data_IF_192799475932
#
_entry.id   IF_192799475932
#
_cell.length_a   1.000
_cell.length_b   1.000
_cell.length_c   1.000
_cell.angle_alpha   90.00
_cell.angle_beta   90.00
_cell.angle_gamma   90.00
#
_symmetry.space_group_name_H-M   'P 1'
#
loop_
_entity.id
_entity.type
_entity.pdbx_description
1 polymer ?
#
# COMPACT_ATOMS: atom_id res chain seq x y z
N UNK A 1 15.60 -19.73 0.05
CA UNK A 1 15.27 -18.22 -0.23
C UNK A 1 15.70 -18.99 1.82
N UNK A 2 15.94 -17.63 2.56
CA UNK A 2 16.58 -17.76 3.73
C UNK A 2 15.22 -17.36 4.62
N UNK A 3 15.30 -17.98 5.73
CA UNK A 3 14.27 -17.69 6.72
C UNK A 3 13.91 -16.01 6.86
N UNK A 4 15.12 -15.53 6.95
CA UNK A 4 14.45 -13.93 7.25
C UNK A 4 13.82 -13.57 5.93
N UNK A 5 14.57 -13.86 5.13
CA UNK A 5 13.59 -13.13 3.26
C UNK A 5 11.95 -13.53 3.55
N UNK A 6 11.81 -14.76 4.07
CA UNK A 6 10.32 -14.88 3.83
C UNK A 6 9.73 -14.05 4.81
N UNK A 7 10.22 -13.89 5.92
CA UNK A 7 9.66 -12.98 7.34
C UNK A 7 9.23 -11.64 7.01
N UNK A 8 10.57 -10.76 6.00
CA UNK A 8 10.63 -9.68 5.53
C UNK A 8 9.88 -9.22 4.56
N UNK A 9 9.41 -10.66 3.54
CA UNK A 9 8.27 -10.31 2.81
C UNK A 9 7.02 -10.43 3.54
N UNK A 10 6.71 -11.21 4.15
CA UNK A 10 5.43 -11.04 4.99
C UNK A 10 5.27 -10.05 6.09
N UNK A 11 6.20 -9.21 6.83
CA UNK A 11 6.10 -8.22 7.02
C UNK A 11 6.26 -7.15 6.07
N UNK A 12 6.93 -7.05 5.13
CA UNK A 12 7.06 -5.48 4.28
C UNK A 12 7.31 -5.73 3.27
N UNK A 13 7.46 -6.51 2.61
CA UNK A 13 7.15 -7.21 0.65
C UNK A 13 5.68 -6.73 0.26
N UNK A 14 4.56 -6.73 1.29
CA UNK A 14 3.71 -6.44 0.40
C UNK A 14 3.52 -4.82 0.86
N UNK A 15 4.05 -3.89 1.57
CA UNK A 15 4.02 -2.62 1.19
C UNK A 15 3.64 -1.88 -0.49
N UNK A 16 2.85 -1.81 -0.78
CA UNK A 16 2.99 -0.76 -1.82
C UNK A 16 2.04 0.63 -1.73
N UNK A 17 2.17 1.52 -2.62
CA UNK A 17 1.76 2.78 -3.16
C UNK A 17 0.24 2.92 -2.68
N UNK A 18 -0.99 1.63 -2.63
CA UNK A 18 -1.86 1.63 -2.46
C UNK A 18 -1.84 2.17 -1.45
N UNK A 19 -1.55 1.92 -0.21
CA UNK A 19 -1.87 2.16 1.41
C UNK A 19 -1.44 3.75 1.62
N UNK A 20 -0.32 4.62 0.83
CA UNK A 20 0.05 5.87 0.96
C UNK A 20 -0.91 6.74 -0.14
N UNK A 21 -1.66 6.28 -1.38
CA UNK A 21 -1.69 7.32 -2.47
C UNK A 21 -3.65 7.16 -2.13
N UNK A 22 -4.16 5.79 -2.08
CA UNK A 22 -5.14 5.43 -2.19
C UNK A 22 -6.23 5.25 -0.75
N UNK A 23 -5.45 5.64 0.59
CA UNK A 23 -5.85 5.81 1.81
C UNK A 23 -6.26 8.23 1.71
N UNK A 24 -5.55 8.43 1.23
CA UNK A 24 -6.07 10.31 0.71
C UNK A 24 -7.16 9.62 0.28
N UNK A 25 -7.42 9.09 -0.94
CA UNK A 25 -8.27 9.26 -1.78
C UNK A 25 -9.93 8.32 -1.30
N UNK A 26 -9.85 7.69 -0.11
CA UNK A 26 -10.45 6.88 0.20
C UNK A 26 -11.21 7.44 1.20
N UNK A 27 -10.02 8.68 2.22
CA UNK A 27 -10.47 9.76 3.35
C UNK A 27 -10.97 10.42 2.64
N UNK A 28 -10.90 11.28 1.60
CA UNK A 28 -11.69 12.70 0.39
C UNK A 28 -13.04 11.86 0.84
N UNK A 29 -13.02 10.87 0.07
CA UNK A 29 -14.85 10.47 -0.09
C UNK A 29 -15.89 9.80 0.75
N UNK A 30 -14.87 9.16 1.03
CA UNK A 30 -15.51 7.97 2.38
C UNK A 30 -15.71 8.79 4.13
N UNK A 31 -14.73 9.88 4.34
CA UNK A 31 -14.53 9.97 5.61
C UNK A 31 -13.64 8.78 6.07
N UNK A 32 -13.30 9.28 7.71
CA UNK A 32 -12.29 8.52 8.55
C UNK A 32 -13.29 7.16 9.00
N UNK A 33 -14.59 7.00 9.58
CA UNK A 33 -15.02 5.58 9.46
C UNK A 33 -15.37 5.15 8.68
N UNK A 34 -15.66 5.55 7.30
CA UNK A 34 -15.81 4.63 5.89
C UNK A 34 -14.80 4.44 5.95
N UNK A 35 -13.78 4.46 5.57
CA UNK A 35 -11.90 4.30 5.63
C UNK A 35 -11.89 2.94 6.50
N UNK A 36 -12.07 3.40 8.17
CA UNK A 36 -11.82 2.73 8.86
C UNK A 36 -12.05 1.15 8.77
N UNK A 37 -14.18 0.97 8.60
CA UNK A 37 -14.56 -0.12 8.43
C UNK A 37 -14.07 -0.71 6.59
N UNK A 38 -14.34 0.10 5.43
CA UNK A 38 -13.47 -0.58 4.51
C UNK A 38 -12.28 -0.97 4.64
N UNK A 39 -11.60 -0.88 5.50
CA UNK A 39 -9.98 -1.46 5.72
C UNK A 39 -10.24 -2.71 6.51
N UNK A 40 -10.68 -2.76 7.74
CA UNK A 40 -11.04 -3.98 8.74
C UNK A 40 -11.77 -4.92 7.66
N UNK A 41 -12.93 -4.28 6.88
CA UNK A 41 -13.79 -5.91 6.28
C UNK A 41 -12.87 -6.46 5.00
N UNK A 42 -12.01 -5.57 4.34
CA UNK A 42 -11.01 -5.89 3.45
C UNK A 42 -9.76 -6.61 4.18
N UNK A 43 -9.53 -6.11 5.25
CA UNK A 43 -8.67 -6.79 5.51
C UNK A 43 -9.04 -8.34 5.93
N UNK A 44 -9.68 -8.05 6.80
CA UNK A 44 -10.50 -9.86 7.08
C UNK A 44 -10.76 -10.33 6.24
N UNK A 45 -11.02 -9.85 4.66
CA UNK A 45 -11.09 -10.86 3.37
C UNK A 45 -9.78 -11.39 2.98
N UNK A 46 -8.91 -10.63 3.04
CA UNK A 46 -7.54 -10.70 2.49
C UNK A 46 -7.17 -11.66 3.90
N UNK A 47 -7.34 -11.58 5.22
CA UNK A 47 -6.85 -12.95 6.08
C UNK A 47 -7.01 -14.09 6.00
N UNK A 48 -8.85 -13.88 5.56
CA UNK A 48 -9.68 -15.43 5.24
C UNK A 48 -8.70 -15.98 4.11
N UNK A 49 -8.27 -14.98 2.44
CA UNK A 49 -7.39 -15.46 1.23
C UNK A 49 -6.56 -16.28 1.60
N UNK A 50 -5.38 -15.34 2.69
CA UNK A 50 -3.91 -16.03 2.81
C UNK A 50 -3.91 -17.16 3.90
N UNK A 51 -5.15 -17.51 4.61
CA UNK A 51 -4.87 -18.70 5.53
C UNK A 51 -5.56 -20.13 4.81
N UNK A 52 -6.17 -19.73 3.73
CA UNK A 52 -6.71 -20.80 2.68
C UNK A 52 -5.57 -20.85 1.83
N UNK A 53 -4.69 -19.91 1.61
CA UNK A 53 -3.64 -20.14 0.73
C UNK A 53 -2.63 -21.23 1.51
N UNK A 54 -2.29 -20.75 2.96
CA UNK A 54 -1.81 -21.25 3.77
C UNK A 54 -1.82 -23.06 3.76
N UNK A 55 -3.10 -23.36 4.21
CA UNK A 55 -3.62 -24.65 4.36
C UNK A 55 -3.21 -25.35 3.11
N UNK A 56 -3.27 -24.60 1.69
CA UNK A 56 -2.78 -25.30 0.18
C UNK A 56 -1.41 -25.43 0.52
N UNK A 57 -0.98 -24.55 0.80
CA UNK A 57 0.62 -24.63 0.53
C UNK A 57 1.37 -25.44 1.44
N UNK A 58 0.93 -25.60 2.85
CA UNK A 58 1.51 -26.23 3.21
C UNK A 58 0.97 -27.94 3.35
N UNK A 59 -0.30 -28.38 2.78
CA UNK A 59 -0.61 -29.77 2.16
C UNK A 59 0.42 -29.79 1.30
N UNK A 60 0.77 -29.42 -0.06
CA UNK A 60 1.03 -30.01 -1.02
C UNK A 60 1.77 -28.65 -1.56
N UNK A 61 3.14 -28.44 -1.15
CA UNK A 61 4.09 -27.50 -1.83
C UNK A 61 4.40 -27.53 -3.49
N UNK A 62 4.12 -26.38 -3.85
CA UNK A 62 4.55 -26.20 -4.97
C UNK A 62 4.93 -24.66 -5.60
N UNK A 63 5.88 -24.55 -6.62
CA UNK A 63 6.83 -23.16 -6.55
C UNK A 63 6.04 -22.57 -7.94
N UNK A 64 4.38 -22.97 -8.22
CA UNK A 64 4.35 -22.54 -9.43
C UNK A 64 2.62 -21.39 -9.12
N UNK A 65 2.98 -20.59 -7.58
CA UNK A 65 2.54 -19.56 -6.86
C UNK A 65 0.96 -19.68 -7.61
N UNK A 66 0.64 -18.72 -6.88
CA UNK A 66 -0.93 -18.40 -6.76
C UNK A 66 -1.79 -19.09 -8.00
N UNK A 67 -1.25 -19.17 -9.32
CA UNK A 67 -2.25 -19.45 -10.23
C UNK A 67 -2.26 -21.58 -10.34
N UNK A 68 -0.94 -21.77 -9.90
CA UNK A 68 -0.59 -23.18 -9.97
C UNK A 68 -1.64 -23.79 -8.90
N UNK A 69 -1.77 -23.15 -7.91
CA UNK A 69 -2.88 -23.56 -6.62
C UNK A 69 -4.29 -23.75 -7.89
N UNK A 70 -4.81 -22.86 -8.15
CA UNK A 70 -5.81 -22.60 -8.90
C UNK A 70 -5.90 -23.86 -10.08
N UNK A 71 -4.66 -23.85 -11.02
CA UNK A 71 -4.88 -25.22 -11.92
C UNK A 71 -4.88 -26.45 -11.07
N UNK A 72 -4.64 -26.30 -9.89
CA UNK A 72 -4.45 -27.87 -9.12
C UNK A 72 -5.63 -28.11 -8.53
N UNK A 73 -6.57 -27.80 -7.85
CA UNK A 73 -7.19 -27.53 -6.50
C UNK A 73 -8.94 -26.81 -7.47
N UNK A 74 -8.73 -26.39 -8.05
CA UNK A 74 -10.46 -25.74 -9.05
C UNK A 74 -10.03 -26.32 -10.75
N UNK A 75 -9.45 -25.56 -11.18
CA UNK A 75 -9.05 -26.07 -12.89
C UNK A 75 -8.50 -25.62 -13.31
N UNK A 76 -7.96 -26.09 -14.67
CA UNK A 76 -7.27 -25.77 -15.46
C UNK A 76 -7.44 -24.30 -15.94
N UNK A 77 -8.66 -24.17 -16.68
CA UNK A 77 -8.72 -22.44 -17.01
C UNK A 77 -8.98 -21.35 -15.99
N UNK A 78 -9.17 -21.79 -14.67
CA UNK A 78 -9.38 -20.46 -13.66
C UNK A 78 -7.77 -20.38 -13.35
N UNK A 79 -6.79 -21.36 -13.97
CA UNK A 79 -5.12 -21.01 -13.24
C UNK A 79 -4.78 -20.42 -14.01
N UNK A 80 -5.09 -20.68 -15.51
CA UNK A 80 -4.78 -19.56 -16.72
C UNK A 80 -5.14 -18.30 -16.13
N UNK A 81 -6.87 -17.91 -16.41
CA UNK A 81 -7.03 -16.61 -16.30
C UNK A 81 -6.86 -16.25 -14.80
N UNK A 82 -6.06 -16.74 -13.87
CA UNK A 82 -5.23 -15.99 -12.79
C UNK A 82 -4.18 -15.70 -13.02
N UNK A 83 -3.87 -16.39 -13.78
CA UNK A 83 -2.04 -15.91 -14.28
C UNK A 83 -2.14 -14.51 -15.41
N UNK A 84 -2.96 -14.82 -16.30
CA UNK A 84 -3.36 -13.33 -16.97
C UNK A 84 -3.84 -12.09 -16.01
N UNK A 85 -4.58 -12.38 -14.92
CA UNK A 85 -5.10 -11.33 -14.15
C UNK A 85 -3.66 -10.87 -12.80
N UNK A 86 -2.98 -12.19 -12.80
CA UNK A 86 -2.02 -11.14 -12.12
C UNK A 86 -0.87 -10.33 -12.65
N UNK A 87 -0.31 -10.80 -14.31
CA UNK A 87 -0.11 -10.11 -15.17
C UNK A 87 -0.24 -8.74 -15.44
N UNK A 88 -1.23 -8.88 -15.54
CA UNK A 88 -2.23 -7.35 -16.11
C UNK A 88 -2.08 -6.37 -14.53
N UNK A 89 -2.33 -7.12 -13.13
CA UNK A 89 -1.97 -6.72 -12.20
C UNK A 89 -0.88 -5.94 -12.17
N UNK A 90 0.33 -6.76 -12.33
CA UNK A 90 1.90 -6.00 -12.07
C UNK A 90 2.29 -5.01 -12.96
N UNK A 91 1.53 -5.15 -14.27
CA UNK A 91 2.02 -4.04 -15.36
C UNK A 91 1.42 -2.80 -14.99
N UNK A 92 0.17 -2.74 -14.18
CA UNK A 92 -0.47 -1.63 -13.95
C UNK A 92 -0.25 -0.81 -12.99
N UNK A 93 0.46 -2.05 -11.78
CA UNK A 93 0.80 -1.76 -10.01
C UNK A 93 2.47 -0.79 -10.66
N UNK A 94 3.07 -1.23 -11.57
CA UNK A 94 4.03 -0.96 -11.86
C UNK A 94 4.16 0.57 -12.52
N UNK A 95 3.27 1.07 -13.55
CA UNK A 95 3.05 2.12 -14.26
C UNK A 95 2.46 2.84 -13.01
N UNK A 96 1.76 2.53 -12.07
CA UNK A 96 1.35 3.08 -10.75
C UNK A 96 2.37 4.11 -10.57
N UNK A 97 3.00 3.02 -9.68
CA UNK A 97 4.46 3.80 -9.15
C UNK A 97 5.20 4.23 -9.53
N UNK A 98 5.38 4.45 -10.85
CA UNK A 98 6.34 5.45 -11.60
C UNK A 98 5.47 7.08 -11.77
N UNK A 99 4.34 6.72 -11.86
CA UNK A 99 3.44 8.14 -12.13
C UNK A 99 3.37 8.54 -10.38
N UNK A 100 3.28 7.57 -9.70
CA UNK A 100 3.28 8.65 -7.85
C UNK A 100 4.51 8.74 -8.11
N UNK A 101 6.09 8.26 -8.10
CA UNK A 101 7.12 9.04 -8.08
C UNK A 101 7.09 10.09 -8.87
N UNK A 102 6.50 10.69 -10.24
CA UNK A 102 6.85 11.97 -10.14
C UNK A 102 5.71 12.73 -9.74
N UNK A 103 4.17 12.35 -9.01
CA UNK A 103 3.55 13.23 -8.68
C UNK A 103 4.16 13.54 -7.63
N UNK A 104 4.78 12.87 -6.41
CA UNK A 104 5.97 13.13 -5.46
C UNK A 104 6.89 14.46 -5.49
N UNK A 105 7.92 14.11 -6.46
CA UNK A 105 8.43 15.36 -7.26
C UNK A 105 7.30 16.84 -7.52
N UNK A 106 6.41 16.67 -8.24
CA UNK A 106 5.73 18.01 -8.23
C UNK A 106 5.39 18.68 -7.18
N UNK A 107 5.74 18.15 -5.67
CA UNK A 107 6.17 19.08 -4.14
C UNK A 107 6.87 20.02 -4.25
N UNK A 108 8.09 19.50 -4.71
CA UNK A 108 9.31 20.74 -4.51
C UNK A 108 9.24 21.18 -6.50
N UNK A 109 8.66 20.82 -7.32
CA UNK A 109 8.77 21.45 -8.42
C UNK A 109 7.37 20.69 -9.56
N UNK A 110 6.11 21.57 -9.11
CA UNK A 110 4.85 21.88 -9.43
C UNK A 110 4.84 22.36 -10.80
N UNK A 111 5.84 22.43 -11.42
CA UNK A 111 5.83 23.13 -13.00
C UNK A 111 6.37 21.82 -13.78
N UNK A 112 6.67 21.10 -13.15
CA UNK A 112 7.49 19.70 -14.03
C UNK A 112 6.61 18.58 -14.31
N UNK A 113 6.40 18.82 -15.75
CA UNK A 113 5.65 17.13 -16.12
C UNK A 113 5.96 16.01 -15.26
N UNK A 114 5.03 15.47 -14.92
CA UNK A 114 5.03 14.28 -14.31
C UNK A 114 6.04 12.63 -15.08
N UNK A 115 5.51 13.25 -16.51
CA UNK A 115 5.85 11.95 -17.74
C UNK A 115 7.57 12.05 -17.90
N UNK A 116 8.25 13.12 -17.27
CA UNK A 116 9.81 13.23 -17.57
C UNK A 116 10.43 12.70 -16.46
N UNK A 117 9.75 12.66 -15.09
CA UNK A 117 9.67 11.48 -13.93
C UNK A 117 9.55 10.25 -14.33
N UNK A 118 8.67 10.00 -14.52
CA UNK A 118 8.48 8.69 -15.22
C UNK A 118 9.42 7.91 -16.21
N UNK A 119 10.04 8.78 -17.12
CA UNK A 119 11.00 8.37 -18.29
C UNK A 119 12.41 8.12 -17.42
N UNK A 120 12.55 8.73 -16.67
CA UNK A 120 13.97 9.17 -15.72
C UNK A 120 13.98 7.66 -14.73
N UNK A 121 12.88 7.24 -14.03
CA UNK A 121 12.75 6.27 -12.85
C UNK A 121 12.35 4.78 -13.46
N UNK A 122 11.83 4.66 -15.25
CA UNK A 122 11.74 3.67 -15.69
C UNK A 122 12.81 3.00 -16.01
N UNK A 123 13.77 3.66 -16.23
CA UNK A 123 15.08 3.43 -16.93
C UNK A 123 16.09 2.39 -15.62
N UNK A 124 16.22 2.95 -14.60
CA UNK A 124 17.17 2.17 -13.54
C UNK A 124 16.24 1.25 -12.99
N UNK A 125 14.88 1.20 -13.02
CA UNK A 125 14.26 0.16 -12.54
C UNK A 125 14.16 -1.01 -13.54
N UNK A 126 14.05 -1.09 -14.55
CA UNK A 126 14.28 -1.93 -16.11
C UNK A 126 15.60 -2.64 -15.72
N UNK A 127 17.04 -1.51 -15.74
CA UNK A 127 17.97 -2.39 -15.69
C UNK A 127 18.36 -3.34 -14.21
N UNK A 128 17.98 -2.79 -13.20
CA UNK A 128 17.99 -3.51 -11.91
C UNK A 128 17.48 -5.37 -12.15
N UNK A 129 16.17 -4.80 -12.90
CA UNK A 129 15.58 -6.03 -13.09
C UNK A 129 15.74 -6.92 -14.34
N UNK A 130 16.98 -6.60 -14.95
CA UNK A 130 17.73 -7.46 -16.08
C UNK A 130 18.84 -7.70 -15.50
N UNK A 131 19.47 -7.76 -14.09
CA UNK A 131 20.46 -8.94 -13.16
C UNK A 131 19.71 -9.97 -12.72
N UNK A 132 20.58 -10.51 -12.38
CA UNK A 132 20.47 -12.06 -11.82
C UNK A 132 19.54 -12.31 -10.77
N UNK A 133 19.09 -13.06 -10.52
CA UNK A 133 18.23 -13.42 -9.41
C UNK A 133 18.89 -13.78 -7.80
N UNK A 134 19.62 -13.47 -7.86
CA UNK A 134 20.58 -13.62 -6.29
C UNK A 134 20.94 -12.66 -5.95
N UNK A 135 20.58 -11.34 -6.22
CA UNK A 135 20.89 -10.24 -6.67
C UNK A 135 19.45 -9.94 -6.07
N UNK A 136 18.48 -10.16 -6.05
CA UNK A 136 17.37 -9.74 -5.79
C UNK A 136 16.89 -10.28 -4.51
N UNK A 137 17.10 -11.53 -4.55
CA UNK A 137 16.64 -11.70 -3.25
C UNK A 137 17.08 -10.72 -1.64
N UNK A 138 18.37 -9.87 -1.91
CA UNK A 138 19.34 -9.51 -0.77
C UNK A 138 18.46 -8.15 -1.01
N UNK A 139 18.18 -7.80 -2.79
CA UNK A 139 17.69 -6.85 -2.65
C UNK A 139 16.32 -6.10 -1.96
N UNK A 140 15.49 -7.27 -2.58
CA UNK A 140 14.07 -7.09 -1.96
C UNK A 140 14.07 -7.17 -0.37
N UNK A 141 14.96 -7.93 0.10
CA UNK A 141 15.27 -7.60 1.84
C UNK A 141 15.32 -5.87 2.12
N UNK A 142 16.36 -5.57 1.68
CA UNK A 142 16.72 -4.38 1.85
C UNK A 142 15.92 -3.30 1.46
N UNK A 143 14.96 -3.41 0.04
CA UNK A 143 13.87 -2.92 -0.15
C UNK A 143 12.45 -3.19 0.95
N UNK A 144 12.35 -4.13 1.44
CA UNK A 144 11.34 -4.38 2.42
C UNK A 144 11.85 -3.73 3.85
N UNK A 145 13.03 -3.31 4.40
CA UNK A 145 13.51 -2.86 5.79
C UNK A 145 13.18 -1.06 5.18
N UNK A 146 13.34 -1.12 4.08
CA UNK A 146 13.27 0.65 3.62
C UNK A 146 11.72 1.36 4.05
N UNK A 147 11.03 0.15 3.11
CA UNK A 147 9.46 0.45 3.38
C UNK A 147 9.11 -0.06 4.82
N UNK A 148 9.44 -1.00 5.69
CA UNK A 148 9.20 -0.77 6.99
C UNK A 148 9.70 0.32 7.68
N UNK A 149 10.62 0.94 7.48
CA UNK A 149 11.31 1.96 8.24
C UNK A 149 10.26 3.00 7.36
N UNK A 150 10.19 3.21 6.84
CA UNK A 150 8.91 4.76 6.51
C UNK A 150 7.49 4.32 6.85
N UNK A 151 7.11 3.22 6.49
CA UNK A 151 5.79 3.07 7.09
C UNK A 151 5.63 3.52 8.54
N UNK A 152 6.60 3.07 9.30
CA UNK A 152 6.61 3.26 10.81
C UNK A 152 6.51 4.56 10.98
N UNK A 153 7.51 5.23 10.85
CA UNK A 153 7.82 6.88 10.21
C UNK A 153 6.41 7.31 10.38
N UNK A 154 5.84 7.48 8.83
CA UNK A 154 4.24 8.21 8.71
C UNK A 154 3.75 8.02 9.83
N UNK A 155 3.44 6.66 10.03
CA UNK A 155 2.46 6.16 11.15
C UNK A 155 2.90 6.92 12.71
N UNK A 156 3.82 7.49 13.13
CA UNK A 156 4.09 7.90 13.89
C UNK A 156 4.06 9.71 13.90
N UNK A 157 4.44 9.78 12.85
CA UNK A 157 4.52 11.15 12.48
C UNK A 157 3.06 11.72 12.53
N UNK A 158 2.11 10.97 11.95
CA UNK A 158 0.94 11.11 12.15
C UNK A 158 0.44 11.38 13.51
N UNK A 159 0.54 10.32 14.14
CA UNK A 159 0.18 10.10 15.25
C UNK A 159 1.00 11.72 16.54
N UNK A 160 2.32 11.85 16.23
CA UNK A 160 2.80 12.97 17.03
C UNK A 160 1.96 14.19 16.51
N UNK A 161 1.68 14.02 15.01
CA UNK A 161 0.69 15.33 14.58
C UNK A 161 -0.56 15.28 14.79
N UNK A 162 -0.93 14.33 15.45
CA UNK A 162 -2.73 14.42 15.93
C UNK A 162 -2.68 14.84 17.40
N UNK A 163 -1.39 14.51 18.43
CA UNK A 163 -1.14 14.97 19.83
C UNK A 163 -0.70 16.47 19.56
N UNK A 164 0.28 16.76 18.31
CA UNK A 164 0.68 17.83 18.91
C UNK A 164 -0.39 19.10 19.32
N UNK A 165 -0.71 19.83 20.29
CA UNK A 165 -1.13 21.60 19.99
C UNK A 165 -0.73 22.25 19.08
N UNK A 166 -1.74 22.44 18.31
CA UNK A 166 -1.21 23.52 17.64
C UNK A 166 -1.77 25.40 17.67
N UNK A 167 -0.86 26.15 17.41
CA UNK A 167 -1.48 27.34 18.45
C UNK A 167 -2.82 28.08 17.68
N UNK A 168 -3.44 28.62 18.43
CA UNK A 168 -5.46 28.92 17.97
C UNK A 168 -5.82 27.69 17.70
N UNK A 169 -5.18 26.25 17.70
CA UNK A 169 -6.32 25.19 17.26
C UNK A 169 -6.23 24.53 18.54
N UNK A 170 -5.65 24.10 19.22
CA UNK A 170 -5.13 22.91 20.38
C UNK A 170 -4.83 21.57 19.32
N UNK A 171 -5.41 20.53 20.83
CA UNK A 171 -4.95 18.96 20.53
C UNK A 171 -5.92 18.53 19.04
N UNK A 172 -5.65 18.03 18.23
CA UNK A 172 -6.75 17.18 17.06
C UNK A 172 -7.24 16.21 17.58
N UNK A 173 -6.47 15.36 18.04
CA UNK A 173 -7.12 13.84 18.38
C UNK A 173 -8.28 13.59 17.53
N UNK A 174 -9.08 13.02 18.05
CA UNK A 174 -10.46 12.75 17.54
C UNK A 174 -11.14 13.06 17.19
N UNK A 175 -10.72 15.04 16.83
CA UNK A 175 -11.92 16.02 16.31
C UNK A 175 -12.18 16.03 15.13
N UNK A 176 -11.45 15.57 14.07
CA UNK A 176 -11.81 15.29 12.71
C UNK A 176 -12.80 14.06 12.25
N UNK A 177 -13.36 13.38 13.60
CA UNK A 177 -14.29 12.24 13.56
C UNK A 177 -15.32 12.89 14.15
N UNK A 178 -15.44 13.90 14.67
CA UNK A 178 -16.77 15.00 15.00
C UNK A 178 -17.20 15.78 13.96
N UNK A 179 -16.03 16.64 13.32
CA UNK A 179 -15.97 17.64 12.45
C UNK A 179 -14.80 17.61 11.82
N UNK A 180 -14.93 17.13 10.03
CA UNK A 180 -16.37 17.48 9.57
C UNK A 180 -16.97 16.15 9.67
N UNK A 181 -16.92 15.63 10.57
CA UNK A 181 -17.43 14.53 10.74
C UNK A 181 -16.99 13.12 10.27
N UNK A 182 -17.50 11.66 11.03
CA UNK A 182 -16.80 10.51 10.60
C UNK A 182 -17.22 9.67 9.43
N UNK A 183 -18.63 10.37 8.48
CA UNK A 183 -18.56 9.66 7.20
C UNK A 183 -18.92 11.21 5.80
N UNK A 184 -18.27 10.69 5.11
CA UNK A 184 -17.93 11.45 3.76
C UNK A 184 -19.15 11.80 2.77
N UNK A 185 -19.42 12.09 2.24
CA UNK A 185 -20.78 12.49 1.17
C UNK A 185 -20.02 11.76 -0.20
N UNK A 186 -20.21 11.03 -0.91
CA UNK A 186 -20.00 10.91 -2.37
C UNK A 186 -20.59 10.66 -3.32
N UNK A 187 -20.49 11.59 -4.48
CA UNK A 187 -21.40 11.74 -5.75
C UNK A 187 -23.18 11.94 -5.32
N UNK A 188 -23.42 11.58 -4.20
CA UNK A 188 -24.64 12.45 -4.02
C UNK A 188 -24.73 12.50 -2.24
N UNK A 189 -25.88 13.51 -1.71
CA UNK A 189 -26.00 13.67 0.09
C UNK A 189 -26.86 12.49 0.32
N UNK A 190 -26.56 12.69 1.61
CA UNK A 190 -27.27 12.01 2.89
C UNK A 190 -26.88 10.73 2.82
N UNK A 191 -27.75 9.60 3.03
CA UNK A 191 -27.49 8.47 4.00
C UNK A 191 -26.68 7.95 2.15
N UNK A 192 -27.45 7.89 0.58
CA UNK A 192 -27.32 7.82 -0.15
C UNK A 192 -25.96 7.90 -0.60
N UNK A 193 -25.06 9.21 -0.41
CA UNK A 193 -24.08 10.02 -0.29
C UNK A 193 -22.83 9.40 0.66
N UNK A 194 -23.50 8.73 1.80
CA UNK A 194 -22.57 8.38 2.57
C UNK A 194 -22.03 6.62 2.25
N UNK A 195 -22.94 6.03 2.04
CA UNK A 195 -22.46 4.89 1.34
C UNK A 195 -21.93 4.65 0.10
N UNK A 196 -22.43 5.62 -1.09
CA UNK A 196 -21.21 5.31 -1.91
C UNK A 196 -19.94 5.74 -1.50
N UNK A 197 -19.73 7.18 -0.75
CA UNK A 197 -18.44 7.40 0.21
C UNK A 197 -17.77 5.73 0.96
N UNK A 198 -18.39 5.54 1.38
CA UNK A 198 -18.37 3.76 2.04
C UNK A 198 -17.32 2.99 0.78
N UNK A 199 -18.57 2.91 -0.13
CA UNK A 199 -17.81 1.98 -1.47
C UNK A 199 -16.95 2.57 -1.87
N UNK A 200 -16.21 3.70 -1.75
CA UNK A 200 -15.60 4.26 -3.29
C UNK A 200 -14.51 3.84 -2.03
N UNK A 201 -14.62 4.06 -0.81
CA UNK A 201 -13.60 3.77 0.29
C UNK A 201 -13.00 2.22 0.64
N UNK A 202 -13.93 1.45 0.35
CA UNK A 202 -14.23 -0.19 -0.01
C UNK A 202 -13.39 -0.91 -0.99
N UNK A 203 -13.44 -0.18 -2.52
CA UNK A 203 -12.84 0.11 -3.37
C UNK A 203 -11.44 0.38 -3.52
N UNK A 204 -11.16 1.12 -2.84
CA UNK A 204 -9.39 1.18 -2.52
C UNK A 204 -8.89 1.28 -1.63
N UNK A 205 -9.23 0.66 -0.63
CA UNK A 205 -8.95 -0.22 0.43
C UNK A 205 -8.53 -1.82 -0.23
N UNK A 206 -9.26 -2.17 -1.19
CA UNK A 206 -8.48 -3.20 -2.10
C UNK A 206 -7.48 -3.08 -2.74
N UNK A 207 -7.58 -1.81 -3.42
CA UNK A 207 -5.80 -1.23 -4.02
C UNK A 207 -4.58 -1.08 -3.07
N UNK A 208 -4.85 -0.83 -1.81
CA UNK A 208 -4.18 -0.69 -0.79
C UNK A 208 -3.74 -2.47 -0.38
N UNK A 209 -4.55 -3.19 -0.47
CA UNK A 209 -4.47 -4.51 0.32
C UNK A 209 -3.55 -5.41 -1.09
N UNK A 210 -3.71 -5.48 -2.53
CA UNK A 210 -2.62 -5.50 -3.45
C UNK A 210 -1.40 -6.07 -2.86
N UNK A 211 -0.42 -7.24 -3.27
CA UNK A 211 0.76 -7.14 -2.57
C UNK A 211 0.89 -8.45 -1.45
N UNK A 212 0.04 -8.90 -0.73
CA UNK A 212 -0.60 -9.36 0.57
C UNK A 212 0.21 -11.15 -0.06
N UNK A 213 -0.29 -11.28 -1.04
CA UNK A 213 -0.08 -12.45 -1.66
C UNK A 213 1.20 -12.98 -2.11
N UNK A 214 1.93 -11.61 -2.19
CA UNK A 214 3.27 -11.94 -2.60
C UNK A 214 4.17 -12.78 -1.51
N UNK A 215 3.54 -12.98 -0.58
CA UNK A 215 4.22 -13.69 0.66
C UNK A 215 3.81 -15.13 0.36
N UNK A 216 2.73 -15.64 -0.15
CA UNK A 216 2.35 -17.09 -0.16
C UNK A 216 2.54 -17.58 -2.24
N UNK A 217 3.49 -16.59 -3.03
CA UNK A 217 4.78 -17.28 -4.08
C UNK A 217 5.86 -17.88 -3.27
N UNK A 218 6.28 -17.27 -2.13
CA UNK A 218 7.87 -17.42 -1.53
C UNK A 218 7.11 -19.00 -0.28
N UNK A 219 6.16 -19.21 -0.65
CA UNK A 219 6.11 -20.36 0.32
C UNK A 219 6.68 -22.06 -0.70
N UNK A 220 6.63 -21.76 -1.71
CA UNK A 220 7.51 -22.97 -3.11
C UNK A 220 8.84 -23.02 -2.36
N UNK A 221 9.39 -21.43 -1.89
CA UNK A 221 10.79 -21.41 -2.03
C UNK A 221 11.11 -21.79 -0.16
N UNK A 222 10.46 -22.52 0.32
CA UNK A 222 10.60 -22.28 2.04
C UNK A 222 11.01 -23.73 2.00
N UNK A 223 11.96 -24.22 3.18
CA UNK A 223 12.48 -25.54 3.29
C UNK A 223 11.72 -26.11 4.21
N UNK A 224 10.90 -25.30 5.14
CA UNK A 224 10.25 -25.89 5.87
C UNK A 224 8.27 -25.60 6.17
N UNK A 225 7.54 -26.18 5.18
CA UNK A 225 6.84 -25.11 4.80
C UNK A 225 5.92 -24.76 6.28
N UNK A 226 5.97 -26.67 6.89
CA UNK A 226 4.77 -26.79 8.10
C UNK A 226 4.80 -25.48 8.89
N UNK A 227 6.36 -25.10 9.14
CA UNK A 227 6.75 -24.32 10.36
C UNK A 227 6.28 -22.92 10.25
N UNK A 228 7.56 -22.51 8.71
CA UNK A 228 7.06 -21.15 8.20
C UNK A 228 6.18 -20.62 7.36
N UNK A 229 5.40 -21.12 7.27
CA UNK A 229 4.25 -20.81 6.69
C UNK A 229 3.27 -20.01 7.91
N UNK A 230 3.06 -20.67 8.42
CA UNK A 230 1.85 -20.41 9.52
C UNK A 230 1.96 -18.99 10.16
N UNK A 231 4.08 -19.32 10.23
CA UNK A 231 4.49 -17.77 11.39
C UNK A 231 4.54 -16.41 9.94
N UNK A 232 3.91 -16.75 9.15
CA UNK A 232 3.95 -15.81 8.00
C UNK A 232 3.21 -15.56 8.28
N UNK A 233 1.67 -16.15 7.84
CA UNK A 233 0.48 -15.53 8.39
C UNK A 233 0.01 -14.75 9.52
N UNK A 234 0.80 -15.42 10.55
CA UNK A 234 1.01 -14.67 12.04
C UNK A 234 1.42 -13.40 11.52
N UNK A 235 2.59 -12.89 11.04
CA UNK A 235 2.97 -11.81 10.71
C UNK A 235 2.11 -11.01 9.85
N UNK A 236 1.81 -11.65 8.86
CA UNK A 236 0.70 -10.90 7.87
C UNK A 236 -0.83 -10.51 8.95
N UNK A 237 -1.30 -11.10 9.82
CA UNK A 237 -1.99 -10.21 11.00
C UNK A 237 -1.76 -8.76 11.45
N UNK A 238 -0.69 -9.70 12.29
CA UNK A 238 0.07 -8.19 12.82
C UNK A 238 0.47 -6.82 11.70
N UNK A 239 0.26 -7.45 10.87
CA UNK A 239 0.62 -6.01 9.49
C UNK A 239 -0.86 -5.46 8.89
N UNK A 240 -1.51 -6.22 9.00
CA UNK A 240 -2.60 -5.63 8.86
C UNK A 240 -3.42 -4.87 9.96
N UNK A 241 -3.25 -5.10 11.13
CA UNK A 241 -3.89 -4.85 12.46
C UNK A 241 -2.95 -3.05 12.46
N UNK A 242 -1.46 -3.26 12.68
CA UNK A 242 -0.87 -2.28 12.87
C UNK A 242 -0.55 -0.97 11.65
N UNK A 243 -0.08 -1.63 10.74
CA UNK A 243 -0.05 -0.86 9.38
C UNK A 243 -1.15 -0.29 8.88
N UNK A 244 -2.06 -1.43 8.74
CA UNK A 244 -3.33 -0.98 7.73
C UNK A 244 -4.60 -0.09 8.88
N UNK A 245 -5.06 -0.84 9.86
CA UNK A 245 -6.09 -0.73 10.44
C UNK A 245 -5.41 0.55 11.21
N UNK A 246 -4.04 0.15 12.00
CA UNK A 246 -3.71 1.46 13.06
C UNK A 246 -2.84 2.86 12.06
N UNK A 247 -2.66 2.48 10.90
CA UNK A 247 -2.59 3.43 9.87
C UNK A 247 -3.31 4.64 9.56
N UNK A 248 -4.73 3.88 9.28
CA UNK A 248 -5.88 4.91 8.99
C UNK A 248 -6.83 5.51 9.50
N UNK A 249 -6.85 5.01 11.22
CA UNK A 249 -6.60 5.41 12.28
C UNK A 249 -6.24 6.43 12.75
N UNK A 250 -5.41 6.67 12.66
CA UNK A 250 -4.09 8.02 13.07
C UNK A 250 -4.43 8.69 11.79
N UNK A 251 -4.77 8.35 10.76
CA UNK A 251 -4.58 9.56 9.55
C UNK A 251 -6.08 10.09 9.88
N UNK A 252 -6.64 9.01 10.13
CA UNK A 252 -8.20 9.72 10.29
C UNK A 252 -8.17 11.11 11.40
N UNK A 253 -7.46 10.63 12.21
CA UNK A 253 -7.02 11.50 13.69
C UNK A 253 -6.46 12.87 13.31
N UNK A 254 -5.48 12.62 12.19
CA UNK A 254 -4.49 13.44 11.50
C UNK A 254 -4.88 14.68 10.83
N UNK A 255 -6.07 14.24 9.56
CA UNK A 255 -6.13 14.81 8.54
C UNK A 255 -7.80 15.11 8.46
N UNK A 256 -8.22 16.20 8.53
CA UNK A 256 -9.70 16.57 8.32
C UNK A 256 -10.17 15.74 6.43
N UNK A 257 -11.25 15.09 6.33
CA UNK A 257 -11.70 14.35 5.16
C UNK A 257 -12.35 15.66 3.82
N UNK A 258 -12.75 17.13 4.42
CA UNK A 258 -12.83 17.70 3.48
C UNK A 258 -11.47 19.24 3.49
N UNK A 259 -9.91 18.83 3.47
CA UNK A 259 -9.25 19.14 3.54
C UNK A 259 -9.38 19.57 1.94
N UNK A 260 -8.81 20.88 1.72
CA UNK A 260 -8.48 21.57 0.42
C UNK A 260 -7.37 21.24 -0.29
N UNK A 261 -6.33 20.29 0.23
CA UNK A 261 -4.79 19.69 -0.14
C UNK A 261 -5.26 18.22 -0.70
N UNK A 262 -6.52 17.85 0.10
CA UNK A 262 -6.70 16.78 -0.32
C UNK A 262 -7.59 16.74 -1.43
N UNK A 263 -8.69 16.98 -1.71
CA UNK A 263 -9.39 17.91 -2.27
C UNK A 263 -8.86 17.99 -3.91
N UNK A 264 -7.67 19.10 -3.84
CA UNK A 264 -6.91 19.17 -5.21
C UNK A 264 -6.34 18.36 -5.45
N UNK A 265 -5.59 17.30 -4.78
CA UNK A 265 -4.66 16.06 -5.35
C UNK A 265 -5.73 15.05 -6.01
N UNK A 266 -7.14 14.98 -5.71
CA UNK A 266 -7.80 14.01 -6.39
C UNK A 266 -8.60 14.55 -7.83
N UNK A 267 -8.58 16.09 -8.21
CA UNK A 267 -9.19 16.56 -9.53
C UNK A 267 -8.15 16.90 -10.16
N UNK A 268 -6.77 16.15 -10.68
CA UNK A 268 -6.54 16.42 -12.02
C UNK A 268 -5.61 18.12 -12.09
N UNK A 269 -5.67 18.84 -11.91
CA UNK A 269 -4.83 19.72 -11.83
C UNK A 269 -3.86 19.59 -10.44
N UNK A 270 -2.22 19.56 -11.38
CA UNK A 270 -1.30 19.08 -11.14
C UNK A 270 -1.03 19.97 -9.66
N UNK A 271 -1.68 20.19 -8.14
CA UNK A 271 -1.00 20.38 -7.48
C UNK A 271 -0.87 19.61 -6.04
N UNK A 272 0.86 19.98 -5.71
CA UNK A 272 1.79 19.29 -4.88
C UNK A 272 1.71 19.37 -3.94
N UNK A 273 -0.03 18.79 -3.31
CA UNK A 273 -0.48 18.29 -2.00
C UNK A 273 -0.19 16.94 -2.21
N UNK A 274 0.85 16.33 -2.00
CA UNK A 274 1.22 16.03 -1.01
C UNK A 274 0.51 14.81 -0.61
N UNK A 275 1.02 12.96 0.05
CA UNK A 275 0.09 11.77 0.33
C UNK A 275 -0.54 12.67 1.61
N UNK A 276 -1.39 12.14 2.10
CA UNK A 276 -2.40 12.44 2.96
C UNK A 276 -1.59 12.60 4.62
N UNK A 277 -0.42 11.80 4.14
CA UNK A 277 0.60 12.06 5.27
C UNK A 277 1.32 12.97 5.96
N UNK A 278 1.70 13.78 4.65
CA UNK A 278 2.51 14.85 4.53
C UNK A 278 1.73 16.10 5.18
N UNK A 279 0.35 16.35 4.19
CA UNK A 279 -0.48 17.10 4.72
C UNK A 279 -0.92 17.16 6.39
N UNK A 280 -1.13 15.86 7.32
CA UNK A 280 -1.62 15.69 8.64
C UNK A 280 -0.11 16.68 9.08
N UNK A 281 0.92 16.26 8.61
CA UNK A 281 2.39 16.86 9.47
C UNK A 281 2.30 18.18 8.96
N UNK A 282 2.06 19.12 7.64
CA UNK A 282 2.10 20.44 7.48
C UNK A 282 0.98 21.25 7.84
N UNK A 283 -0.35 20.61 8.34
CA UNK A 283 -1.61 20.97 9.65
C UNK A 283 -1.13 20.91 10.80
N UNK A 284 -0.30 20.37 11.19
CA UNK A 284 0.30 20.13 12.60
C UNK A 284 1.42 21.44 12.86
N UNK A 285 1.76 21.68 12.11
CA UNK A 285 2.85 23.21 12.03
C UNK A 285 4.54 23.07 11.90
N UNK A 286 4.80 21.82 11.73
CA UNK A 286 6.12 20.94 11.18
C UNK A 286 6.79 21.97 9.92
N UNK A 287 7.77 22.53 9.43
CA UNK A 287 8.38 22.82 8.73
C UNK A 287 9.02 22.40 8.01
N UNK A 288 10.25 21.79 8.61
CA UNK A 288 11.05 20.21 7.97
C UNK A 288 10.58 19.07 7.56
N UNK A 289 9.58 18.51 8.44
CA UNK A 289 9.27 17.16 8.76
C UNK A 289 8.32 17.03 7.23
N UNK A 290 7.96 17.48 6.69
CA UNK A 290 6.79 17.69 5.11
C UNK A 290 8.05 17.04 4.11
N UNK A 291 9.18 17.80 3.99
CA UNK A 291 10.19 17.41 3.38
C UNK A 291 11.05 16.18 3.54
N UNK A 292 11.15 15.62 4.65
CA UNK A 292 11.96 14.67 4.88
C UNK A 292 10.65 13.58 4.31
N UNK A 293 9.29 13.49 4.91
CA UNK A 293 8.34 12.54 4.42
C UNK A 293 7.67 12.47 3.50
N UNK A 294 8.51 13.69 2.24
CA UNK A 294 8.33 13.47 0.83
C UNK A 294 9.27 12.34 0.28
N UNK A 295 10.47 12.98 0.58
CA UNK A 295 11.67 12.57 0.37
C UNK A 295 11.92 11.15 0.41
N UNK A 296 11.23 10.33 1.41
CA UNK A 296 11.43 9.21 1.89
C UNK A 296 10.34 8.27 0.94
N UNK A 297 9.00 8.79 0.86
CA UNK A 297 7.99 8.34 0.12
C UNK A 297 8.33 7.98 -0.96
N UNK A 298 9.17 8.98 -2.04
CA UNK A 298 10.00 8.80 -3.32
C UNK A 298 11.10 7.14 -3.35
N UNK A 299 11.69 7.85 -2.39
CA UNK A 299 12.36 5.68 -1.50
C UNK A 299 11.44 5.12 -1.67
N UNK A 300 10.36 5.21 -1.00
CA UNK A 300 9.91 4.01 -0.59
C UNK A 300 9.31 3.69 -2.21
N UNK A 301 7.95 4.72 -2.97
CA UNK A 301 7.90 4.64 -4.15
C UNK A 301 8.18 3.68 -5.48
N UNK A 302 10.24 4.42 -5.24
CA UNK A 302 11.34 3.94 -6.40
C UNK A 302 11.04 1.98 -5.67
N UNK A 303 11.44 1.57 -4.75
CA UNK A 303 11.48 0.34 -4.17
C UNK A 303 10.09 -0.84 -4.50
N UNK A 304 9.02 -0.06 -4.35
CA UNK A 304 7.44 -0.41 -4.80
C UNK A 304 8.12 -0.63 -6.21
N UNK A 305 7.73 0.22 -7.02
CA UNK A 305 8.37 0.04 -8.63
C UNK A 305 9.41 -1.00 -8.57
N UNK A 306 10.94 -1.25 -8.28
CA UNK A 306 11.59 -2.07 -8.51
C UNK A 306 11.17 -3.54 -8.11
N UNK A 307 10.29 -3.84 -6.96
CA UNK A 307 9.43 -4.94 -6.56
C UNK A 307 8.58 -5.63 -7.28
N UNK A 308 7.89 -4.30 -8.26
CA UNK A 308 6.67 -4.69 -8.95
C UNK A 308 7.17 -5.31 -10.43
N UNK A 309 7.95 -4.38 -10.80
CA UNK A 309 8.53 -5.12 -12.26
C UNK A 309 9.40 -6.47 -12.57
N UNK A 310 9.72 -6.83 -11.46
CA UNK A 310 10.26 -8.01 -11.12
C UNK A 310 9.31 -9.11 -11.32
N UNK A 311 8.20 -8.79 -10.14
CA UNK A 311 7.24 -9.78 -10.01
C UNK A 311 6.63 -10.64 -11.40
N UNK A 312 6.49 -9.35 -12.41
CA UNK A 312 6.26 -9.48 -13.81
C UNK A 312 7.38 -10.37 -14.66
N UNK A 313 8.61 -10.17 -14.35
CA UNK A 313 9.49 -10.90 -15.31
C UNK A 313 10.00 -12.25 -14.65
N UNK A 314 9.39 -12.26 -13.34
CA UNK A 314 9.72 -13.91 -12.97
C UNK A 314 9.28 -14.67 -13.75
N UNK A 315 9.53 -15.53 -14.98
CA UNK A 315 9.06 -16.46 -16.06
C UNK A 315 8.31 -17.67 -14.66
N UNK A 316 7.25 -17.76 -14.90
CA UNK A 316 6.90 -19.16 -14.04
C UNK A 316 7.98 -19.84 -14.37
N UNK A 317 8.75 -20.66 -13.38
CA UNK A 317 10.14 -21.18 -13.72
C UNK A 317 9.28 -22.66 -13.52
N UNK A 318 9.86 -23.13 -14.91
CA UNK A 318 9.30 -23.96 -15.50
C UNK A 318 9.22 -25.34 -14.66
#
# INVERSE_FOLDING_TARGET
MLPRHLQMISVAGAFGTGLIISSGTALLRGGPASLLIAYVLMGANVYIVMTALAEMATYVKMDKGFPGYATRFADPALGFATGYNYFCKYVVVLANNLTAAGIIIQYWRPELNVGIWITIFAFPVIIINLFHVRVFGESQYIAGVVKLVVMTMLIISCLVASLKPVEGRGMVGFRYWKDPGSFGEYLAHGVLGRFLGFWAAFVQAGFAYIGTEVVGAAFGETPNVKKEVPRAIFWTFWRIVFFYIGGVVVLGMSCPYRNDMLIGASHSKASAAASPFVIAVKLAGFEVLPDIINATLLVFVLSAACSADHQQTIPNAS
#
